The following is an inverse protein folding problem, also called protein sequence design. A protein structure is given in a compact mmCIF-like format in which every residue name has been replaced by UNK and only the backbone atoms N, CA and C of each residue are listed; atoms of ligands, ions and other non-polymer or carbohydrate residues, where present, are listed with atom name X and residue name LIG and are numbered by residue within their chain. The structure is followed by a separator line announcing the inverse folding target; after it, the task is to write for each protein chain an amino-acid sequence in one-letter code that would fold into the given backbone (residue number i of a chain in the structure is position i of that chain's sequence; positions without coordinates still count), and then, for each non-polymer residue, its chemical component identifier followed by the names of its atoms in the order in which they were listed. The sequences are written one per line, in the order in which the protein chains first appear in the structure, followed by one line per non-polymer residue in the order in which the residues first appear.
data_IF_146414904155
#
_entry.id   IF_146414904155
#
_cell.length_a   1.000
_cell.length_b   1.000
_cell.length_c   1.000
_cell.angle_alpha   90.00
_cell.angle_beta   90.00
_cell.angle_gamma   90.00
#
_symmetry.space_group_name_H-M   'P 1'
#
loop_
_entity.id
_entity.type
_entity.pdbx_description
1 polymer ?
#
# COMPACT_ATOMS: atom_id res chain seq x y z
N UNK A 1 12.75 20.46 -1.38
CA UNK A 1 12.54 19.81 0.44
C UNK A 1 11.13 18.93 0.66
N UNK A 2 10.63 19.90 0.63
CA UNK A 2 9.04 19.26 1.14
C UNK A 2 8.66 17.68 0.38
N UNK A 3 8.66 17.54 -0.68
CA UNK A 3 8.87 16.23 -1.86
C UNK A 3 9.58 15.10 -1.08
N UNK A 4 10.91 15.67 -0.87
CA UNK A 4 12.07 14.83 -0.40
C UNK A 4 11.14 13.93 1.17
N UNK A 5 10.97 15.04 2.05
CA UNK A 5 10.36 14.66 3.09
C UNK A 5 9.09 13.62 3.14
N UNK A 6 8.20 13.90 2.10
CA UNK A 6 7.27 13.40 1.49
C UNK A 6 7.50 12.07 1.33
N UNK A 7 8.39 11.40 0.53
CA UNK A 7 9.45 10.38 -0.19
C UNK A 7 9.34 9.47 0.84
N UNK A 8 10.80 10.23 2.32
CA UNK A 8 10.87 9.66 3.15
C UNK A 8 9.86 8.86 4.37
N UNK A 9 8.80 10.06 4.22
CA UNK A 9 7.73 9.56 5.04
C UNK A 9 7.10 8.01 4.27
N UNK A 10 6.69 8.28 3.37
CA UNK A 10 6.01 7.45 2.55
C UNK A 10 6.50 5.79 2.32
N UNK A 11 7.80 6.17 2.47
CA UNK A 11 8.81 5.05 2.20
C UNK A 11 9.48 4.23 3.50
N UNK A 12 8.87 5.02 4.67
CA UNK A 12 8.93 4.55 5.66
C UNK A 12 7.11 3.65 6.48
N UNK A 13 6.66 4.57 6.08
CA UNK A 13 4.78 3.94 5.87
C UNK A 13 4.70 2.71 4.79
N UNK A 14 5.48 2.61 4.01
CA UNK A 14 5.04 1.36 3.12
C UNK A 14 5.88 0.45 3.56
N UNK A 15 7.18 0.69 4.18
CA UNK A 15 7.89 -0.36 5.14
C UNK A 15 7.27 -0.84 6.22
N UNK A 16 6.57 0.19 7.05
CA UNK A 16 6.27 -0.19 8.07
C UNK A 16 4.97 -1.59 8.29
N UNK A 17 3.93 -0.72 7.25
CA UNK A 17 2.27 -1.56 6.45
C UNK A 17 3.10 -2.67 6.15
N UNK A 18 4.24 -3.33 4.91
CA UNK A 18 4.67 -4.43 5.16
C UNK A 18 5.36 -5.59 5.98
N UNK A 19 5.79 -5.10 7.09
CA UNK A 19 5.95 -5.70 8.18
C UNK A 19 5.10 -5.94 9.11
N UNK A 20 4.06 -4.97 9.16
CA UNK A 20 2.71 -5.50 10.25
C UNK A 20 2.02 -6.31 9.29
N UNK A 21 1.71 -6.46 7.98
CA UNK A 21 1.33 -7.44 7.06
C UNK A 21 1.71 -8.91 7.72
N UNK A 22 3.07 -8.89 7.39
CA UNK A 22 4.30 -10.16 7.92
C UNK A 22 4.07 -10.55 9.04
N UNK A 23 3.34 -9.78 9.96
CA UNK A 23 3.72 -9.80 11.36
C UNK A 23 1.87 -10.43 11.67
N UNK A 24 1.33 -10.08 11.19
CA UNK A 24 0.20 -10.26 11.36
C UNK A 24 -0.71 -11.62 11.05
N UNK A 25 -0.10 -11.93 9.28
CA UNK A 25 0.25 -13.04 8.90
C UNK A 25 0.78 -14.31 9.69
N UNK A 26 1.93 -14.15 10.14
CA UNK A 26 2.81 -15.13 10.84
C UNK A 26 2.00 -15.81 11.79
N UNK A 27 1.49 -14.50 12.69
CA UNK A 27 0.49 -14.54 14.04
C UNK A 27 -0.75 -15.58 13.49
N UNK A 28 -1.24 -15.26 12.69
CA UNK A 28 -2.67 -15.81 12.13
C UNK A 28 -2.20 -17.34 11.69
N UNK A 29 -0.91 -18.05 10.92
CA UNK A 29 -0.45 -18.86 10.71
C UNK A 29 -0.24 -20.04 12.00
N UNK A 30 0.49 -19.17 12.66
CA UNK A 30 0.57 -19.74 14.09
C UNK A 30 -0.82 -20.16 15.16
N UNK A 31 -1.47 -19.41 14.71
CA UNK A 31 -2.98 -19.86 15.81
C UNK A 31 -3.46 -20.71 14.48
N UNK A 32 -3.84 -20.68 13.40
CA UNK A 32 -4.47 -21.81 12.24
C UNK A 32 -3.74 -23.06 12.48
N UNK A 33 -2.17 -23.42 12.65
CA UNK A 33 -1.77 -24.36 13.01
C UNK A 33 -2.21 -24.99 14.22
N UNK A 34 -2.21 -24.32 15.54
CA UNK A 34 -2.54 -24.93 16.43
C UNK A 34 -3.69 -25.60 16.89
N UNK A 35 -4.79 -25.50 15.65
CA UNK A 35 -6.01 -26.06 15.87
C UNK A 35 -5.72 -27.32 15.28
N UNK A 36 -6.54 -28.30 16.82
CA UNK A 36 -6.35 -29.53 16.98
C UNK A 36 -7.60 -30.06 15.78
N UNK A 37 -8.68 -29.11 15.59
CA UNK A 37 -9.65 -30.16 14.59
C UNK A 37 -9.43 -30.06 13.52
N UNK A 38 -9.17 -30.69 12.60
CA UNK A 38 -8.79 -30.78 10.90
C UNK A 38 -9.96 -30.02 10.47
N UNK A 39 -11.10 -30.03 10.69
CA UNK A 39 -12.57 -29.41 10.45
C UNK A 39 -11.87 -27.55 9.92
N UNK A 40 -11.59 -27.95 11.17
CA UNK A 40 -11.85 -25.74 11.97
C UNK A 40 -10.00 -25.16 11.47
N UNK A 41 -9.09 -26.13 11.49
CA UNK A 41 -7.59 -25.76 10.81
C UNK A 41 -7.75 -25.45 9.06
N UNK A 42 -8.93 -26.45 8.54
CA UNK A 42 -9.63 -26.07 6.88
C UNK A 42 -10.23 -24.59 6.99
N UNK A 43 -10.75 -24.71 7.25
CA UNK A 43 -11.96 -23.09 7.65
C UNK A 43 -11.07 -21.84 7.77
N UNK A 44 -10.13 -22.14 9.01
CA UNK A 44 -9.37 -20.92 9.51
C UNK A 44 -8.05 -20.97 8.38
N UNK A 45 -7.64 -21.80 7.67
CA UNK A 45 -6.57 -21.58 6.47
C UNK A 45 -7.10 -20.89 5.38
N UNK A 46 -8.55 -21.11 5.01
CA UNK A 46 -9.70 -20.18 3.97
C UNK A 46 -9.54 -18.96 4.69
N UNK A 47 -9.86 -18.82 5.83
CA UNK A 47 -9.71 -17.46 6.19
C UNK A 47 -8.30 -16.30 6.44
N UNK A 48 -7.52 -17.17 6.67
CA UNK A 48 -5.64 -16.64 6.50
C UNK A 48 -5.56 -16.15 5.10
N UNK A 49 -5.97 -17.43 4.03
CA UNK A 49 -5.58 -16.85 3.15
C UNK A 49 -6.56 -15.42 2.46
N UNK A 50 -8.00 -15.49 2.91
CA UNK A 50 -8.34 -14.21 2.16
C UNK A 50 -8.14 -12.83 3.39
N UNK A 51 -7.37 -13.24 4.23
CA UNK A 51 -6.77 -12.01 5.05
C UNK A 51 -5.63 -11.69 4.69
N UNK A 52 -4.77 -12.63 4.10
CA UNK A 52 -3.84 -12.57 2.78
C UNK A 52 -3.88 -11.67 1.89
N UNK A 53 -5.15 -11.94 0.80
CA UNK A 53 -5.37 -11.24 0.13
C UNK A 53 -6.27 -9.71 0.10
N UNK A 54 -6.57 -9.66 1.64
CA UNK A 54 -7.18 -8.27 1.43
C UNK A 54 -6.07 -7.20 2.20
N UNK A 55 -4.82 -7.93 2.91
CA UNK A 55 -3.73 -7.16 3.61
C UNK A 55 -2.52 -6.79 2.25
N UNK A 56 -2.70 -7.56 1.38
CA UNK A 56 -2.18 -7.37 -0.07
C UNK A 56 -2.82 -6.61 -0.94
N UNK A 57 -4.16 -6.19 -0.92
CA UNK A 57 -4.30 -5.33 -1.23
C UNK A 57 -4.63 -3.98 -1.06
N UNK A 58 -4.63 -4.32 -0.08
CA UNK A 58 -4.94 -2.84 1.03
C UNK A 58 -3.57 -2.10 0.95
N UNK A 59 -2.60 -2.38 0.93
CA UNK A 59 -1.03 -2.28 1.18
C UNK A 59 -0.87 -1.68 0.00
N UNK A 60 -0.92 -2.77 -1.29
CA UNK A 60 -0.93 -2.17 -2.53
C UNK A 60 -1.44 -0.91 -2.55
N UNK A 61 -2.70 -0.66 -2.50
CA UNK A 61 -3.63 0.43 -2.74
C UNK A 61 -3.33 1.39 -2.12
N UNK A 62 -3.11 1.49 -0.97
CA UNK A 62 -2.59 2.46 -0.02
C UNK A 62 -0.60 3.10 -0.63
N UNK A 63 -0.05 2.40 -0.65
CA UNK A 63 1.08 2.58 -1.10
C UNK A 63 1.25 3.42 -2.57
N UNK A 64 0.59 2.80 -3.46
CA UNK A 64 0.54 3.11 -4.66
C UNK A 64 -0.43 4.89 -4.64
N UNK A 65 -1.77 4.93 -4.17
CA UNK A 65 -2.16 5.68 -3.87
C UNK A 65 -1.68 6.94 -3.05
N UNK A 66 -0.96 6.78 -2.38
CA UNK A 66 0.34 7.50 -1.32
C UNK A 66 1.21 8.24 -2.99
N UNK A 67 2.18 7.42 -3.59
CA UNK A 67 2.76 7.59 -4.32
C UNK A 67 2.18 8.19 -5.30
N UNK A 68 1.25 8.33 -6.05
CA UNK A 68 0.17 8.95 -7.05
C UNK A 68 0.06 10.56 -6.54
N UNK A 69 -0.08 10.69 -4.84
CA UNK A 69 -0.75 11.72 -4.42
C UNK A 69 0.21 12.78 -4.26
N UNK A 70 2.16 12.24 -4.24
CA UNK A 70 3.27 12.66 -3.58
C UNK A 70 3.59 12.92 -4.99
N UNK A 71 3.87 12.21 -6.19
CA UNK A 71 4.65 12.16 -7.12
C UNK A 71 3.68 12.52 -8.68
N UNK A 72 2.63 12.90 -8.35
CA UNK A 72 1.98 13.36 -9.60
C UNK A 72 2.09 14.50 -9.61
N UNK A 73 2.90 14.76 -11.13
CA UNK A 73 3.39 16.19 -11.43
C UNK A 73 1.80 17.44 -11.46
N UNK A 74 2.10 18.02 -10.87
CA UNK A 74 1.40 19.38 -10.89
C UNK A 74 0.93 19.43 -12.30
N UNK A 75 0.08 19.58 -12.85
CA UNK A 75 -0.05 19.33 -14.33
C UNK A 75 0.25 20.51 -14.79
N UNK A 76 1.43 20.53 -15.71
CA UNK A 76 2.12 21.87 -15.83
C UNK A 76 1.03 22.88 -16.14
N UNK A 77 1.12 23.66 -15.54
CA UNK A 77 0.21 24.79 -15.59
C UNK A 77 0.83 25.44 -17.32
N UNK A 78 -0.24 25.75 -18.38
CA UNK A 78 0.07 26.38 -19.34
C UNK A 78 0.22 27.83 -19.46
N UNK A 79 1.89 27.86 -19.14
CA UNK A 79 2.57 28.73 -19.44
C UNK A 79 2.14 29.56 -20.35
N UNK A 80 1.59 30.23 -20.27
CA UNK A 80 1.11 31.58 -21.16
C UNK A 80 1.20 31.62 -22.66
N UNK A 81 0.63 30.68 -23.61
CA UNK A 81 0.60 31.13 -24.88
C UNK A 81 0.51 32.86 -25.26
N UNK A 82 2.24 32.88 -25.26
CA UNK A 82 2.46 34.34 -25.16
C UNK A 82 2.15 34.96 -26.62
N UNK A 83 1.19 35.43 -27.17
CA UNK A 83 0.26 35.67 -28.73
C UNK A 83 1.02 37.81 -28.52
N UNK A 84 2.78 37.21 -28.91
CA UNK A 84 3.11 38.61 -29.70
C UNK A 84 2.07 38.87 -30.88
N UNK A 85 2.51 39.98 -31.01
CA UNK A 85 1.79 40.78 -31.88
C UNK A 85 2.34 40.79 -33.46
N UNK A 86 1.44 40.24 -34.74
CA UNK A 86 1.91 40.15 -35.29
C UNK A 86 1.70 41.21 -36.55
N UNK A 87 2.85 41.49 -36.83
CA UNK A 87 3.36 43.42 -37.20
C UNK A 87 3.63 42.72 -38.79
#
# INVERSE_FOLDING_TARGET
MKTILASIVTTVLIVAMTLAAMFILVRATVYVTSLESPYHRAVAMAAELLLGVVLLLGTVWLATHLAVRIFAAKAPTMTSYNGGPVV
#
